data_IF_698914340336
#
_entry.id   IF_698914340336
#
_cell.length_a   1.000
_cell.length_b   1.000
_cell.length_c   1.000
_cell.angle_alpha   90.00
_cell.angle_beta   90.00
_cell.angle_gamma   90.00
#
_symmetry.space_group_name_H-M   'P 1'
#
loop_
_entity.id
_entity.type
_entity.pdbx_description
1 polymer ?
#
# COMPACT_ATOMS: atom_id res chain seq x y z
N UNK A 1 -27.41 -15.05 4.00
CA UNK A 1 -26.57 -14.51 3.36
C UNK A 1 -25.49 -13.59 4.41
N UNK A 2 -24.50 -13.99 4.37
CA UNK A 2 -23.39 -13.25 5.11
C UNK A 2 -23.36 -11.48 4.96
N UNK A 3 -23.63 -10.43 5.51
CA UNK A 3 -23.67 -9.17 5.24
C UNK A 3 -22.07 -8.80 5.49
N UNK A 4 -21.92 -7.69 4.53
CA UNK A 4 -20.92 -6.81 4.63
C UNK A 4 -19.75 -7.12 6.43
N UNK A 5 -20.49 -6.46 7.47
CA UNK A 5 -20.25 -6.82 8.75
C UNK A 5 -19.98 -7.93 9.10
N UNK A 6 -20.57 -8.95 8.84
CA UNK A 6 -20.35 -10.40 9.32
C UNK A 6 -18.85 -10.99 8.71
N UNK A 7 -18.73 -10.52 7.49
CA UNK A 7 -17.75 -10.99 6.82
C UNK A 7 -16.38 -10.48 6.90
N UNK A 8 -16.88 -8.68 7.65
CA UNK A 8 -15.52 -7.97 8.05
C UNK A 8 -15.12 -8.62 9.15
N UNK A 9 -15.84 -9.27 10.09
CA UNK A 9 -15.77 -9.36 11.68
C UNK A 9 -14.77 -10.45 11.63
N UNK A 10 -15.41 -12.05 10.73
CA UNK A 10 -14.80 -13.27 10.74
C UNK A 10 -13.60 -12.68 10.16
N UNK A 11 -13.43 -12.16 9.40
CA UNK A 11 -12.18 -11.86 8.40
C UNK A 11 -11.02 -11.33 8.98
N UNK A 12 -11.19 -10.38 9.91
CA UNK A 12 -10.41 -9.80 10.80
C UNK A 12 -10.00 -10.21 12.02
N UNK A 13 -10.28 -11.64 12.37
CA UNK A 13 -10.39 -12.43 13.38
C UNK A 13 -9.32 -13.78 13.20
N UNK A 14 -8.78 -13.69 11.96
CA UNK A 14 -7.72 -15.04 10.78
C UNK A 14 -6.90 -14.49 11.64
N UNK A 15 -5.73 -14.98 11.85
CA UNK A 15 -4.28 -15.25 11.42
C UNK A 15 -3.84 -14.57 10.58
N UNK A 16 -2.92 -13.58 10.95
CA UNK A 16 -2.07 -12.05 9.64
C UNK A 16 -1.90 -13.18 8.85
N UNK A 17 -1.14 -14.36 8.22
CA UNK A 17 -0.65 -15.41 6.87
C UNK A 17 -2.27 -15.29 6.52
N UNK A 18 -3.61 -15.80 6.77
CA UNK A 18 -4.85 -16.31 6.38
C UNK A 18 -5.54 -14.78 6.01
N UNK A 19 -5.25 -13.84 6.58
CA UNK A 19 -5.89 -12.51 5.66
C UNK A 19 -5.00 -11.93 4.56
N UNK A 20 -3.97 -12.23 4.78
CA UNK A 20 -2.80 -11.43 3.38
C UNK A 20 -3.56 -12.63 2.49
N UNK A 21 -3.54 -13.93 2.84
CA UNK A 21 -4.25 -14.91 1.57
C UNK A 21 -5.64 -14.37 1.22
N UNK A 22 -6.41 -14.42 2.06
CA UNK A 22 -8.07 -14.19 1.52
C UNK A 22 -8.17 -12.69 1.16
N UNK A 23 -7.04 -11.77 1.28
CA UNK A 23 -7.01 -10.33 0.36
C UNK A 23 -6.47 -10.48 -1.18
N UNK A 24 -5.37 -11.44 -1.18
CA UNK A 24 -5.07 -11.83 -2.33
C UNK A 24 -6.04 -12.53 -3.55
N UNK A 25 -6.69 -13.59 -2.40
CA UNK A 25 -7.88 -14.64 -3.23
C UNK A 25 -8.68 -13.49 -3.64
N UNK A 26 -9.04 -12.85 -3.19
CA UNK A 26 -10.51 -11.98 -3.16
C UNK A 26 -10.07 -10.93 -4.29
N UNK A 27 -8.79 -10.15 -4.16
CA UNK A 27 -8.42 -9.49 -5.46
C UNK A 27 -8.52 -9.92 -6.65
N UNK A 28 -8.01 -11.53 -6.69
CA UNK A 28 -8.39 -12.29 -7.94
C UNK A 28 -9.66 -12.51 -8.48
N UNK A 29 -10.68 -12.62 -7.78
CA UNK A 29 -12.26 -12.58 -8.35
C UNK A 29 -12.61 -11.24 -8.80
N UNK A 30 -12.17 -10.07 -8.76
CA UNK A 30 -12.39 -8.84 -9.03
C UNK A 30 -12.00 -9.13 -10.37
N UNK A 31 -13.11 -8.11 -11.58
CA UNK A 31 -12.33 -8.18 -12.82
C UNK A 31 -11.05 -7.15 -13.11
N UNK A 32 -10.15 -7.05 -14.05
CA UNK A 32 -8.91 -6.29 -14.26
C UNK A 32 -9.60 -4.56 -13.97
N UNK A 33 -9.18 -4.72 -12.56
CA UNK A 33 -9.85 -3.28 -12.22
C UNK A 33 -8.95 -2.33 -13.48
N UNK A 34 -10.16 -1.64 -14.49
CA UNK A 34 -9.43 -0.42 -15.35
C UNK A 34 -8.71 0.34 -13.99
N UNK A 35 -7.33 0.50 -14.12
CA UNK A 35 -6.75 1.29 -12.80
C UNK A 35 -7.53 2.38 -13.56
N UNK A 36 -8.24 3.29 -12.10
CA UNK A 36 -8.91 4.59 -11.92
C UNK A 36 -8.63 4.77 -13.04
N UNK A 37 -8.77 6.17 -13.93
CA UNK A 37 -7.30 6.67 -14.77
C UNK A 37 -6.96 7.66 -13.85
N UNK A 38 -5.84 7.68 -13.19
CA UNK A 38 -4.81 8.43 -12.71
C UNK A 38 -5.29 9.69 -12.99
N UNK A 39 -5.62 10.65 -11.73
CA UNK A 39 -6.00 12.28 -11.73
C UNK A 39 -4.95 12.75 -12.79
N UNK A 40 -4.94 13.92 -13.54
CA UNK A 40 -4.04 14.29 -14.24
C UNK A 40 -2.35 14.51 -13.31
N UNK A 41 -2.95 15.63 -12.21
CA UNK A 41 -1.79 15.50 -10.95
C UNK A 41 -1.24 14.91 -10.97
N UNK A 42 -1.70 13.42 -10.39
CA UNK A 42 -0.71 11.95 -10.12
C UNK A 42 -0.09 11.64 -11.03
N UNK A 43 -0.43 11.91 -12.45
CA UNK A 43 -0.08 11.75 -13.93
C UNK A 43 1.18 12.07 -14.13
N UNK A 44 1.05 13.40 -13.80
CA UNK A 44 2.20 14.76 -14.43
C UNK A 44 3.74 14.46 -13.31
N UNK A 45 3.17 14.50 -11.43
CA UNK A 45 3.98 13.95 -10.48
C UNK A 45 4.32 12.71 -10.87
N UNK A 46 4.56 11.91 -11.35
CA UNK A 46 4.71 10.38 -11.79
C UNK A 46 5.75 9.94 -12.64
N UNK A 47 5.19 11.34 -13.65
CA UNK A 47 6.32 11.65 -15.35
C UNK A 47 7.35 12.58 -14.80
N UNK A 48 7.31 13.75 -13.89
CA UNK A 48 8.04 14.40 -13.04
C UNK A 48 8.60 13.70 -12.39
N UNK A 49 9.13 12.91 -11.72
CA UNK A 49 9.79 11.77 -10.68
C UNK A 49 10.60 10.72 -11.31
N UNK A 50 10.27 10.33 -12.69
CA UNK A 50 10.81 9.24 -13.59
C UNK A 50 11.81 9.80 -14.42
N UNK A 51 11.49 11.45 -14.36
CA UNK A 51 12.37 11.85 -15.75
C UNK A 51 13.81 12.57 -14.56
N UNK A 52 13.48 12.46 -12.88
CA UNK A 52 14.43 13.05 -12.28
C UNK A 52 15.39 11.98 -11.87
N UNK A 53 14.73 10.36 -12.03
CA UNK A 53 15.48 9.01 -12.06
C UNK A 53 16.76 9.23 -12.78
N UNK A 54 16.11 9.01 -14.13
CA UNK A 54 16.40 9.06 -15.23
C UNK A 54 17.79 10.13 -15.67
N UNK A 55 17.73 11.43 -15.05
CA UNK A 55 18.45 12.61 -15.57
C UNK A 55 19.23 12.83 -14.34
N UNK A 56 19.22 11.75 -13.52
CA UNK A 56 20.12 11.23 -12.21
C UNK A 56 19.92 12.52 -10.82
N UNK A 57 18.91 13.81 -10.99
CA UNK A 57 18.77 14.08 -10.37
C UNK A 57 18.23 14.22 -8.75
N UNK A 58 16.97 13.08 -9.14
CA UNK A 58 16.22 12.51 -7.95
C UNK A 58 16.96 12.25 -6.62
N UNK A 59 16.97 12.35 -5.89
CA UNK A 59 17.66 12.05 -4.13
C UNK A 59 17.21 10.97 -3.66
N UNK A 60 17.85 9.55 -4.25
CA UNK A 60 17.33 8.38 -3.80
C UNK A 60 17.49 8.21 -1.96
N UNK A 61 16.48 7.42 -1.56
CA UNK A 61 17.36 6.63 -0.61
C UNK A 61 16.92 5.00 -0.32
N UNK A 62 18.16 4.41 0.32
CA UNK A 62 17.74 3.02 0.17
C UNK A 62 16.42 2.48 1.42
N UNK A 63 15.33 1.58 0.70
CA UNK A 63 14.40 1.50 1.23
C UNK A 63 14.47 0.80 2.87
N UNK A 64 15.62 0.18 2.90
CA UNK A 64 15.67 -0.09 4.12
C UNK A 64 15.76 0.56 4.78
N UNK A 65 16.80 1.69 4.48
CA UNK A 65 17.19 3.04 5.73
C UNK A 65 15.89 3.69 5.80
N UNK A 66 14.77 4.07 5.46
CA UNK A 66 13.43 4.58 4.85
C UNK A 66 12.79 3.75 5.95
N UNK A 67 12.27 2.32 5.95
CA UNK A 67 11.46 1.50 6.55
C UNK A 67 12.16 1.69 7.99
N UNK A 68 13.20 1.16 8.37
CA UNK A 68 14.05 1.50 9.83
C UNK A 68 13.64 2.64 10.50
N UNK A 69 13.50 3.88 9.30
CA UNK A 69 13.30 5.26 10.28
C UNK A 69 11.34 5.48 10.41
N UNK A 70 10.81 4.93 9.77
CA UNK A 70 9.23 4.54 9.48
C UNK A 70 8.90 3.96 10.83
N UNK A 71 9.63 2.61 11.46
CA UNK A 71 9.06 2.01 12.15
C UNK A 71 9.61 2.80 13.91
N UNK A 72 10.50 3.17 13.91
CA UNK A 72 11.42 4.11 14.82
C UNK A 72 10.29 4.91 15.01
N UNK A 73 9.73 5.97 14.60
CA UNK A 73 8.90 6.76 14.79
C UNK A 73 7.01 6.19 15.35
N UNK A 74 7.09 5.27 14.59
CA UNK A 74 5.89 4.79 15.05
C UNK A 74 5.85 4.12 16.50
N UNK A 75 6.88 3.23 16.84
CA UNK A 75 7.14 2.98 17.97
C UNK A 75 7.06 4.09 19.29
N UNK A 76 7.84 5.61 18.78
CA UNK A 76 8.03 6.68 19.74
C UNK A 76 6.97 7.21 19.99
N UNK A 77 5.95 7.20 19.14
CA UNK A 77 4.05 7.69 18.85
C UNK A 77 3.64 6.89 20.20
N UNK A 78 4.03 5.63 20.66
CA UNK A 78 3.24 4.50 21.76
C UNK A 78 4.38 4.79 23.51
N UNK A 79 4.64 5.94 23.53
CA UNK A 79 4.82 6.14 25.35
C UNK A 79 4.79 7.48 25.06
N UNK A 80 3.76 8.16 25.09
CA UNK A 80 3.36 9.38 25.87
C UNK A 80 1.87 9.16 26.07
#
# INVERSE_FOLDING_TARGET
>A
MSDYMSLLTAASQLPVADRLRLIDELTETLPELSPEELSPEWQAEIERRSREIDDGTAQLEDWETVRARMFQRVNLSRES
#
